data_IF_259482117356
#
_entry.id   IF_259482117356
#
_cell.length_a   1.000
_cell.length_b   1.000
_cell.length_c   1.000
_cell.angle_alpha   90.00
_cell.angle_beta   90.00
_cell.angle_gamma   90.00
#
_symmetry.space_group_name_H-M   'P 1'
#
loop_
_entity.id
_entity.type
_entity.pdbx_description
1 polymer ?
#
# COMPACT_ATOMS: atom_id res chain seq x y z
N UNK A 1 -1.31 16.00 -12.51
CA UNK A 1 -2.47 16.43 -11.51
C UNK A 1 -3.53 16.45 -12.05
N UNK A 2 -5.05 16.32 -11.25
CA UNK A 2 -6.03 16.44 -11.99
C UNK A 2 -6.53 18.10 -11.48
N UNK A 3 -6.75 18.92 -12.17
CA UNK A 3 -7.19 20.05 -11.90
C UNK A 3 -8.57 20.25 -10.84
N UNK A 4 -8.67 21.49 -10.27
CA UNK A 4 -9.35 21.51 -9.20
C UNK A 4 -10.91 21.93 -9.95
N UNK A 5 -12.13 21.72 -9.81
CA UNK A 5 -13.07 22.51 -10.22
C UNK A 5 -13.29 23.95 -9.66
N UNK A 6 -13.10 24.63 -11.06
CA UNK A 6 -13.21 26.09 -11.25
C UNK A 6 -15.06 27.00 -10.73
N UNK A 7 -15.97 26.06 -10.71
CA UNK A 7 -17.18 25.65 -10.88
C UNK A 7 -17.29 25.38 -9.72
N UNK A 8 -18.45 25.80 -8.81
CA UNK A 8 -18.33 25.39 -7.02
C UNK A 8 -19.87 23.98 -7.30
N UNK A 9 -20.42 24.34 -8.57
CA UNK A 9 -21.40 23.20 -8.89
C UNK A 9 -20.86 21.91 -9.29
N UNK A 10 -19.24 22.00 -9.96
CA UNK A 10 -18.86 20.87 -10.09
C UNK A 10 -17.70 20.13 -8.85
N UNK A 11 -18.03 20.35 -7.47
CA UNK A 11 -17.29 20.11 -6.80
C UNK A 11 -18.65 18.49 -6.22
N UNK A 12 -17.71 17.84 -6.04
CA UNK A 12 -18.82 16.32 -5.54
C UNK A 12 -18.95 16.36 -3.96
N UNK A 13 -20.45 16.65 -3.96
CA UNK A 13 -21.09 16.85 -2.10
C UNK A 13 -21.91 15.40 -2.17
N UNK A 14 -21.22 13.76 -2.35
CA UNK A 14 -22.24 12.96 -2.38
C UNK A 14 -22.59 12.59 -0.45
N UNK A 15 -24.03 12.16 -0.82
CA UNK A 15 -24.73 11.67 0.48
C UNK A 15 -24.09 10.25 1.37
N UNK A 16 -23.39 9.36 0.39
CA UNK A 16 -22.89 8.55 0.68
C UNK A 16 -21.30 8.31 -0.17
N UNK A 17 -20.36 8.28 0.96
CA UNK A 17 -18.73 8.62 0.82
C UNK A 17 -18.43 7.02 0.54
N UNK A 18 -17.90 6.67 -0.15
CA UNK A 18 -17.49 5.45 -0.77
C UNK A 18 -15.66 5.16 -0.27
N UNK A 19 -15.24 4.44 0.63
CA UNK A 19 -14.05 4.26 1.36
C UNK A 19 -13.23 3.44 0.53
N UNK A 20 -12.35 2.90 0.06
CA UNK A 20 -11.46 2.13 -0.08
C UNK A 20 -9.98 1.97 0.57
N UNK A 21 -9.57 0.56 0.86
CA UNK A 21 -8.58 0.51 1.35
C UNK A 21 -7.80 -0.33 0.47
N UNK A 22 -5.91 -0.02 0.73
CA UNK A 22 -5.31 -0.77 -0.70
C UNK A 22 -4.90 -2.23 -0.47
N UNK A 23 -5.78 -3.26 -1.60
CA UNK A 23 -5.44 -4.93 -1.84
C UNK A 23 -4.23 -5.55 -1.78
N UNK A 24 -3.36 -4.87 -0.44
CA UNK A 24 -2.15 -5.35 -0.20
C UNK A 24 -2.22 -7.25 0.27
N UNK A 25 -3.46 -7.49 0.65
CA UNK A 25 -3.66 -8.77 1.05
C UNK A 25 -5.15 -9.18 0.97
N UNK A 26 -5.80 -10.40 0.61
CA UNK A 26 -7.48 -10.39 0.49
C UNK A 26 -7.89 -9.67 1.32
N UNK A 27 -9.04 -8.67 0.29
CA UNK A 27 -9.55 -7.59 0.96
C UNK A 27 -10.65 -8.14 1.80
N UNK A 28 -11.01 -9.48 1.99
CA UNK A 28 -11.91 -10.02 3.45
C UNK A 28 -10.98 -9.76 4.82
N UNK A 29 -10.05 -9.48 4.44
CA UNK A 29 -9.14 -9.70 5.78
C UNK A 29 -9.58 -8.16 6.32
N UNK A 30 -9.79 -7.10 5.73
CA UNK A 30 -9.91 -5.96 6.27
C UNK A 30 -11.40 -5.97 6.56
N UNK A 31 -12.62 -6.55 6.06
CA UNK A 31 -14.03 -5.95 6.28
C UNK A 31 -14.75 -5.72 7.77
N UNK A 32 -14.02 -6.09 8.58
CA UNK A 32 -14.71 -5.99 10.14
C UNK A 32 -13.44 -5.07 10.70
N UNK A 33 -12.05 -4.44 10.09
CA UNK A 33 -11.48 -3.97 10.96
C UNK A 33 -11.23 -2.37 10.73
N UNK A 34 -12.37 -2.10 9.10
CA UNK A 34 -12.73 -1.02 9.08
C UNK A 34 -13.98 -0.32 9.99
N UNK A 35 -14.73 -1.17 10.69
CA UNK A 35 -15.89 -0.85 10.69
C UNK A 35 -16.33 0.41 11.68
N UNK A 36 -15.54 0.20 12.94
CA UNK A 36 -15.56 1.10 13.76
C UNK A 36 -14.83 2.58 13.17
N UNK A 37 -13.49 2.27 12.33
CA UNK A 37 -13.57 3.42 11.76
C UNK A 37 -14.24 4.37 10.54
N UNK A 38 -15.01 3.61 10.18
CA UNK A 38 -16.21 3.77 8.93
C UNK A 38 -17.39 4.53 9.57
N UNK A 39 -17.65 4.22 10.71
CA UNK A 39 -18.80 4.77 11.75
C UNK A 39 -18.16 5.93 12.75
N UNK A 40 -17.03 6.09 12.84
CA UNK A 40 -16.31 6.92 13.18
C UNK A 40 -16.32 8.10 12.37
N UNK A 41 -16.37 7.84 11.20
CA UNK A 41 -16.12 8.98 9.55
C UNK A 41 -17.83 9.30 9.43
N UNK A 42 -18.41 8.50 9.48
CA UNK A 42 -20.08 9.01 9.35
C UNK A 42 -20.04 10.07 10.43
N UNK A 43 -19.69 9.84 11.94
CA UNK A 43 -20.17 10.62 13.03
C UNK A 43 -19.73 12.01 12.47
N UNK A 44 -18.22 12.52 12.03
CA UNK A 44 -17.70 13.27 11.46
C UNK A 44 -18.14 14.12 10.89
N UNK A 45 -18.92 13.49 9.30
CA UNK A 45 -19.59 14.02 7.77
C UNK A 45 -20.42 13.74 8.17
N UNK A 46 -21.25 13.45 8.94
CA UNK A 46 -22.91 13.30 8.71
C UNK A 46 -23.59 12.74 7.46
N UNK A 47 -22.31 12.02 7.21
CA UNK A 47 -22.83 11.05 6.12
C UNK A 47 -22.45 9.47 5.92
N UNK A 48 -23.60 9.08 5.07
CA UNK A 48 -23.47 7.26 5.02
C UNK A 48 -21.87 7.11 4.68
N UNK A 49 -21.02 6.06 5.22
CA UNK A 49 -19.77 6.21 4.86
C UNK A 49 -19.73 4.55 4.62
N UNK A 50 -18.86 3.97 3.55
CA UNK A 50 -19.12 2.35 2.86
C UNK A 50 -17.95 1.98 3.07
N UNK A 51 -16.94 0.76 3.41
CA UNK A 51 -15.94 0.63 2.77
C UNK A 51 -16.21 -0.13 1.40
N UNK A 52 -15.59 -0.30 0.43
CA UNK A 52 -15.55 -1.22 -0.25
C UNK A 52 -14.27 -1.99 -0.48
N UNK A 53 -14.51 -3.27 -0.49
CA UNK A 53 -12.86 -3.73 -1.19
C UNK A 53 -13.19 -4.01 -2.03
N UNK A 54 -11.72 -3.73 -2.51
CA UNK A 54 -11.10 -3.43 -4.19
C UNK A 54 -10.42 -4.57 -4.19
N UNK A 55 -10.15 -5.31 -5.22
CA UNK A 55 -9.36 -7.00 -5.63
C UNK A 55 -7.67 -6.44 -6.08
N UNK A 56 -7.59 -5.07 -6.93
CA UNK A 56 -6.46 -5.21 -7.32
C UNK A 56 -6.24 -3.34 -7.00
N UNK A 57 -4.83 -3.11 -7.40
CA UNK A 57 -4.30 -1.98 -7.46
C UNK A 57 -5.14 -0.80 -8.28
N UNK A 58 -5.06 -1.91 -9.50
CA UNK A 58 -5.83 -1.57 -10.85
C UNK A 58 -7.16 -1.16 -10.98
N UNK A 59 -7.95 -1.94 -10.56
CA UNK A 59 -9.57 -1.94 -9.88
C UNK A 59 -9.68 -0.55 -9.03
N UNK A 60 -8.65 -0.37 -8.17
CA UNK A 60 -8.59 1.09 -6.87
C UNK A 60 -8.18 2.25 -7.53
N UNK A 61 -7.37 2.29 -8.64
CA UNK A 61 -6.95 3.49 -9.85
C UNK A 61 -8.34 3.61 -10.66
N UNK A 62 -8.49 2.98 -11.15
CA UNK A 62 -9.74 2.87 -12.25
C UNK A 62 -11.35 3.49 -11.68
N UNK A 63 -11.24 3.30 -10.03
CA UNK A 63 -13.01 3.41 -8.92
C UNK A 63 -12.15 5.04 -8.72
N UNK A 64 -11.03 5.41 -8.54
CA UNK A 64 -10.30 6.80 -8.30
C UNK A 64 -10.84 7.40 -9.56
N UNK A 65 -10.37 7.56 -10.42
CA UNK A 65 -10.33 8.14 -11.55
C UNK A 65 -11.61 8.15 -12.28
N UNK A 66 -12.65 7.28 -12.00
CA UNK A 66 -14.19 7.30 -12.78
C UNK A 66 -14.81 8.12 -11.99
N UNK A 67 -14.62 8.63 -10.85
CA UNK A 67 -15.62 9.32 -9.35
C UNK A 67 -16.07 8.23 -8.79
N UNK A 68 -15.90 6.98 -8.81
CA UNK A 68 -16.93 5.77 -7.78
C UNK A 68 -16.05 5.79 -6.54
N UNK A 69 -14.73 6.62 -5.97
CA UNK A 69 -14.47 5.91 -5.27
C UNK A 69 -14.26 7.65 -4.65
N UNK A 70 -14.40 7.85 -3.35
CA UNK A 70 -14.57 9.48 -2.77
C UNK A 70 -13.12 9.53 -1.75
N UNK A 71 -12.74 8.33 -0.80
CA UNK A 71 -11.49 8.89 -0.06
C UNK A 71 -10.87 7.47 -0.56
N UNK A 72 -9.49 7.54 -0.36
CA UNK A 72 -9.01 6.33 -0.57
C UNK A 72 -7.48 5.72 0.74
N UNK A 73 -7.26 4.78 0.96
CA UNK A 73 -5.84 4.44 0.92
C UNK A 73 -5.01 4.00 0.06
N UNK A 74 -4.35 4.41 -0.71
CA UNK A 74 -3.38 4.04 -1.60
C UNK A 74 -2.03 3.43 -1.10
N UNK A 75 -1.32 2.04 -1.90
CA UNK A 75 -0.41 1.86 -1.52
C UNK A 75 1.09 2.65 -2.21
N UNK A 76 2.01 2.60 -1.16
CA UNK A 76 3.10 2.85 -1.40
C UNK A 76 3.67 2.99 -2.66
N UNK A 77 3.52 2.05 -3.69
CA UNK A 77 3.91 2.34 -4.99
C UNK A 77 2.86 2.78 -6.32
N UNK A 78 1.59 2.72 -6.42
CA UNK A 78 0.59 2.79 -7.22
C UNK A 78 -0.20 4.60 -6.54
N UNK A 79 0.26 5.05 -5.67
CA UNK A 79 0.03 6.50 -5.28
C UNK A 79 0.66 7.45 -6.02
N UNK A 80 2.33 7.26 -6.34
CA UNK A 80 2.07 8.58 -7.44
C UNK A 80 1.44 8.59 -8.74
N UNK A 81 1.16 7.16 -9.07
CA UNK A 81 -0.06 7.48 -10.50
C UNK A 81 -1.36 7.50 -9.76
N UNK A 82 -1.54 7.05 -8.60
CA UNK A 82 -3.17 7.91 -8.35
C UNK A 82 -3.07 9.44 -8.26
N UNK A 83 -2.09 10.04 -7.92
CA UNK A 83 -1.66 11.73 -8.16
C UNK A 83 -1.95 12.15 -9.11
N UNK A 84 -1.19 11.65 -10.04
CA UNK A 84 -1.01 12.35 -11.47
C UNK A 84 -2.15 11.67 -12.67
N UNK A 85 -2.67 10.61 -12.32
CA UNK A 85 -3.91 10.14 -13.06
C UNK A 85 -5.00 9.54 -12.67
N UNK A 86 -5.32 9.68 -11.94
CA UNK A 86 -6.68 9.51 -10.91
C UNK A 86 -7.03 10.29 -10.06
N UNK A 87 -6.84 11.61 -10.08
CA UNK A 87 -7.17 12.68 -9.51
C UNK A 87 -6.88 12.66 -7.38
N UNK A 88 -6.28 11.75 -7.17
CA UNK A 88 -6.07 11.41 -5.63
C UNK A 88 -5.32 12.41 -5.02
N UNK A 89 -5.42 13.11 -4.02
CA UNK A 89 -4.78 14.67 -3.38
C UNK A 89 -4.74 13.74 -2.11
N UNK A 90 -3.22 13.24 -1.45
CA UNK A 90 -2.96 12.51 -0.64
C UNK A 90 -2.65 13.47 0.41
N UNK A 91 -2.97 13.15 1.46
CA UNK A 91 -2.77 14.36 3.12
C UNK A 91 -2.14 13.57 4.19
N UNK A 92 -2.37 12.06 4.01
CA UNK A 92 -2.14 11.84 5.62
C UNK A 92 -1.36 9.82 5.56
N UNK A 93 -1.06 9.80 6.53
CA UNK A 93 -0.98 8.27 6.34
C UNK A 93 -0.37 7.59 8.39
N UNK A 94 -0.26 6.57 7.98
CA UNK A 94 -0.14 6.23 9.72
C UNK A 94 1.54 6.07 10.10
N UNK A 95 1.84 6.65 11.71
CA UNK A 95 2.77 6.54 12.42
C UNK A 95 2.58 6.29 13.38
N UNK A 96 4.26 6.41 14.38
CA UNK A 96 4.42 5.88 15.72
C UNK A 96 4.03 7.41 16.11
N UNK A 97 3.69 7.68 17.67
CA UNK A 97 3.65 8.85 18.48
C UNK A 97 5.10 9.36 18.66
N UNK A 98 6.20 8.92 18.52
CA UNK A 98 7.13 9.41 17.95
C UNK A 98 7.43 10.38 16.72
N UNK A 99 6.62 9.74 15.90
CA UNK A 99 5.95 10.63 14.64
C UNK A 99 7.09 9.84 13.21
N UNK A 100 7.81 8.52 13.70
CA UNK A 100 8.57 7.40 12.97
C UNK A 100 7.80 6.53 11.95
N UNK A 101 7.85 6.75 11.05
CA UNK A 101 6.63 5.90 10.23
C UNK A 101 7.18 4.75 9.14
N UNK A 102 6.62 3.96 8.58
CA UNK A 102 6.84 3.30 7.46
C UNK A 102 6.86 2.05 7.49
N UNK A 103 7.67 1.15 6.38
CA UNK A 103 7.67 0.16 6.12
C UNK A 103 9.27 -1.24 5.30
N UNK A 104 9.64 -2.15 5.70
CA UNK A 104 10.76 -1.96 4.62
C UNK A 104 10.82 -3.39 3.41
N UNK A 105 10.78 -2.97 2.71
CA UNK A 105 10.54 -4.27 1.73
C UNK A 105 11.43 -5.42 1.94
N UNK A 106 11.23 -6.36 1.49
CA UNK A 106 11.81 -7.79 2.02
C UNK A 106 11.89 -8.96 1.20
N UNK A 107 13.23 -9.53 0.85
CA UNK A 107 13.34 -10.56 0.12
C UNK A 107 13.51 -12.00 0.80
N UNK A 108 12.81 -12.69 0.62
CA UNK A 108 12.26 -14.22 1.73
C UNK A 108 12.30 -15.00 1.15
N UNK A 109 12.90 -16.39 1.78
CA UNK A 109 13.14 -17.87 1.43
C UNK A 109 12.46 -18.63 2.24
N UNK A 110 12.41 -20.01 2.04
CA UNK A 110 12.06 -20.87 3.31
C UNK A 110 13.17 -20.78 3.74
N UNK A 111 12.93 -20.98 5.20
CA UNK A 111 14.10 -21.42 6.68
C UNK A 111 15.06 -22.10 6.25
N UNK A 112 14.89 -23.26 5.58
CA UNK A 112 15.90 -24.34 5.33
C UNK A 112 16.39 -24.04 4.00
N UNK A 113 16.08 -22.82 3.16
CA UNK A 113 16.60 -22.50 1.86
C UNK A 113 18.17 -22.61 1.57
N UNK A 114 18.63 -23.02 0.45
CA UNK A 114 20.28 -23.01 0.55
C UNK A 114 20.52 -21.27 -0.15
N UNK A 115 19.33 -20.65 -0.24
CA UNK A 115 19.68 -19.45 -1.25
C UNK A 115 19.61 -18.48 0.27
N UNK A 116 21.35 -17.98 0.07
CA UNK A 116 21.96 -16.69 1.57
C UNK A 116 21.60 -15.28 0.92
N UNK A 117 21.42 -15.14 -0.17
CA UNK A 117 21.89 -13.66 -0.37
C UNK A 117 20.74 -13.85 -1.88
N UNK A 118 20.85 -12.17 -2.38
CA UNK A 118 20.06 -11.80 -3.67
C UNK A 118 20.77 -12.09 -4.67
N UNK A 119 22.42 -12.36 -4.48
CA UNK A 119 23.25 -12.41 -5.57
C UNK A 119 22.72 -13.86 -6.32
N UNK A 120 22.29 -14.94 -5.53
CA UNK A 120 22.20 -16.13 -5.77
C UNK A 120 20.60 -16.30 -6.15
N UNK A 121 19.92 -15.46 -6.74
CA UNK A 121 18.41 -15.50 -7.06
C UNK A 121 18.71 -15.40 -8.74
N UNK A 122 20.05 -15.64 -8.93
CA UNK A 122 20.70 -15.66 -10.55
C UNK A 122 20.02 -17.25 -11.08
N UNK A 123 19.28 -17.50 -12.44
CA UNK A 123 18.64 -18.64 -12.40
C UNK A 123 17.63 -19.30 -12.08
N UNK A 124 17.10 -18.67 -11.06
CA UNK A 124 15.76 -18.85 -10.14
C UNK A 124 14.54 -18.14 -10.74
N UNK A 125 13.94 -18.47 -10.06
CA UNK A 125 12.21 -17.94 -9.95
C UNK A 125 12.30 -16.81 -9.19
N UNK A 126 11.64 -15.90 -9.03
CA UNK A 126 11.93 -14.71 -7.93
C UNK A 126 10.40 -14.52 -8.10
N UNK A 127 9.21 -14.63 -7.04
CA UNK A 127 8.04 -13.98 -7.07
C UNK A 127 7.41 -12.75 -6.67
N UNK A 128 7.24 -11.43 -7.90
CA UNK A 128 6.85 -10.59 -7.39
C UNK A 128 5.54 -10.27 -6.86
N UNK A 129 4.69 -9.41 -6.16
CA UNK A 129 3.12 -9.24 -6.51
C UNK A 129 2.40 -8.73 -7.30
N UNK A 130 2.56 -7.67 -7.48
CA UNK A 130 1.99 -6.94 -8.62
C UNK A 130 2.65 -5.46 -9.17
N UNK A 131 2.69 -5.49 -10.27
CA UNK A 131 3.52 -4.21 -11.08
C UNK A 131 3.65 -2.88 -10.56
N UNK A 132 2.41 -2.44 -10.04
CA UNK A 132 2.24 -1.15 -9.33
C UNK A 132 2.93 -1.38 -7.47
N UNK A 133 3.21 -2.41 -7.18
CA UNK A 133 3.70 -2.45 -5.75
C UNK A 133 4.97 -1.80 -5.50
N UNK A 134 5.62 -1.18 -4.57
CA UNK A 134 6.64 -0.58 -4.51
C UNK A 134 7.41 -1.67 -3.98
N UNK A 135 7.10 -2.45 -2.70
CA UNK A 135 7.90 -3.51 -2.27
C UNK A 135 7.88 -4.81 -2.79
N UNK A 136 6.65 -5.36 -3.45
CA UNK A 136 6.46 -6.30 -4.55
C UNK A 136 7.04 -6.82 -5.39
N UNK A 137 7.97 -5.58 -6.03
CA UNK A 137 8.06 -5.62 -7.69
C UNK A 137 9.42 -4.27 -7.88
N UNK A 138 8.71 -2.80 -7.59
CA UNK A 138 9.49 -1.49 -8.18
C UNK A 138 11.32 -1.36 -7.54
N UNK A 139 10.63 -1.76 -6.05
CA UNK A 139 11.64 -1.65 -5.10
C UNK A 139 13.01 -2.87 -5.45
N UNK A 140 12.37 -3.69 -5.34
CA UNK A 140 13.24 -5.00 -5.58
C UNK A 140 14.15 -5.02 -7.17
N UNK A 141 13.09 -4.86 -7.69
CA UNK A 141 13.64 -4.61 -9.00
C UNK A 141 14.67 -3.88 -9.06
N UNK A 142 14.68 -2.18 -8.85
CA UNK A 142 15.70 -1.51 -8.99
C UNK A 142 16.68 -1.77 -8.01
N UNK A 143 16.57 -2.13 -6.92
CA UNK A 143 17.77 -2.75 -5.58
C UNK A 143 19.12 -4.30 -6.65
N UNK A 144 18.09 -5.38 -6.92
CA UNK A 144 18.72 -6.21 -7.76
C UNK A 144 19.31 -5.80 -8.87
N UNK A 145 18.38 -4.26 -9.62
CA UNK A 145 19.33 -4.32 -10.91
C UNK A 145 21.16 -3.33 -10.23
N UNK A 146 20.86 -2.35 -9.72
CA UNK A 146 21.75 -1.31 -9.35
C UNK A 146 22.40 -2.17 -8.07
N UNK A 147 22.25 -3.28 -7.03
CA UNK A 147 23.37 -3.40 -6.15
C UNK A 147 23.67 -5.20 -6.72
N UNK A 148 22.95 -5.82 -7.19
CA UNK A 148 23.64 -7.01 -7.76
C UNK A 148 24.23 -7.29 -9.31
N UNK A 149 23.62 -6.73 -10.12
CA UNK A 149 23.55 -6.22 -11.79
C UNK A 149 22.59 -7.78 -12.23
N UNK A 150 21.28 -8.12 -10.98
CA UNK A 150 20.49 -9.03 -11.70
C UNK A 150 18.76 -8.21 -12.22
N UNK A 151 19.05 -8.40 -13.53
CA UNK A 151 17.84 -7.64 -14.17
C UNK A 151 16.85 -9.18 -14.28
N UNK A 152 15.02 -9.13 -14.42
CA UNK A 152 14.65 -10.10 -14.77
C UNK A 152 14.19 -10.32 -16.62
N UNK A 153 14.04 -11.57 -16.40
CA UNK A 153 14.02 -11.99 -17.94
C UNK A 153 15.24 -12.31 -18.42
N UNK A 154 16.37 -11.84 -18.45
CA UNK A 154 17.81 -11.88 -18.71
C UNK A 154 18.62 -13.05 -17.46
N UNK A 155 18.49 -12.36 -16.16
CA UNK A 155 19.20 -13.16 -15.04
C UNK A 155 18.67 -14.49 -14.06
N UNK A 156 17.65 -13.55 -13.72
CA UNK A 156 16.27 -14.62 -13.23
C UNK A 156 14.66 -14.48 -13.98
N UNK A 157 13.72 -15.59 -13.53
CA UNK A 157 12.49 -15.75 -13.86
C UNK A 157 11.56 -14.79 -13.15
N UNK A 158 11.19 -13.17 -13.78
CA UNK A 158 10.30 -13.31 -13.10
C UNK A 158 8.40 -14.02 -12.79
N UNK A 159 7.67 -14.24 -11.73
CA UNK A 159 6.49 -14.79 -11.84
C UNK A 159 5.54 -13.34 -10.96
N UNK A 160 4.24 -12.96 -10.56
CA UNK A 160 3.39 -12.88 -9.89
C UNK A 160 2.51 -13.16 -9.40
N UNK A 161 2.48 -12.92 -8.02
CA UNK A 161 1.60 -13.84 -7.33
C UNK A 161 -0.16 -12.83 -7.00
N UNK A 162 0.22 -11.79 -7.84
CA UNK A 162 -0.85 -10.82 -7.34
C UNK A 162 -0.85 -10.18 -5.99
N UNK A 163 -0.94 -10.63 -5.01
CA UNK A 163 -0.85 -9.78 -3.40
C UNK A 163 0.23 -10.54 -2.52
N UNK A 164 0.51 -9.52 -1.54
CA UNK A 164 1.98 -9.96 -0.44
C UNK A 164 1.55 -10.93 0.38
N UNK A 165 0.49 -11.48 0.28
CA UNK A 165 0.18 -12.88 1.19
C UNK A 165 0.30 -14.02 0.38
N UNK A 166 -0.35 -13.98 -0.46
CA UNK A 166 0.09 -14.84 -1.57
C UNK A 166 1.61 -15.07 -2.08
N UNK A 167 2.08 -13.91 -2.10
CA UNK A 167 3.73 -14.20 -2.21
C UNK A 167 4.62 -15.03 -0.84
N UNK A 168 3.92 -14.79 0.85
CA UNK A 168 4.64 -15.04 1.58
C UNK A 168 4.01 -16.28 2.27
N UNK A 169 2.77 -17.20 1.17
CA UNK A 169 2.10 -18.24 2.00
C UNK A 169 3.02 -19.36 0.56
N UNK A 170 2.99 -18.68 -0.63
CA UNK A 170 4.40 -19.37 -1.44
C UNK A 170 5.08 -20.14 -1.35
N UNK A 171 6.21 -18.70 -0.79
CA UNK A 171 7.47 -19.78 -0.03
C UNK A 171 7.17 -20.55 1.26
N UNK A 172 6.31 -19.89 1.95
CA UNK A 172 5.51 -20.74 3.10
C UNK A 172 5.30 -22.23 2.56
N UNK A 173 5.14 -22.40 1.60
CA UNK A 173 4.11 -23.74 1.52
C UNK A 173 5.56 -24.26 0.34
N UNK A 174 6.23 -23.81 -0.10
CA UNK A 174 7.31 -23.96 -0.75
C UNK A 174 6.73 -24.41 -2.79
N UNK A 175 5.72 -23.64 -2.93
CA UNK A 175 5.06 -22.74 -3.82
C UNK A 175 6.18 -22.32 -4.84
N UNK A 176 6.81 -21.09 -3.69
CA UNK A 176 7.90 -20.49 -4.75
C UNK A 176 9.35 -20.67 -3.58
N UNK A 177 10.69 -20.31 -4.44
CA UNK A 177 11.66 -20.48 -3.47
C UNK A 177 11.86 -19.12 -3.07
N UNK A 178 11.60 -18.19 -3.62
CA UNK A 178 11.64 -16.97 -3.49
C UNK A 178 10.50 -15.58 -4.10
N UNK A 179 10.53 -15.01 -2.78
CA UNK A 179 9.35 -14.19 -2.98
C UNK A 179 9.97 -12.60 -2.35
N UNK A 180 9.50 -11.22 -3.27
CA UNK A 180 9.92 -10.14 -2.53
C UNK A 180 8.70 -9.49 -2.19
N UNK A 181 8.32 -8.74 -0.55
CA UNK A 181 6.82 -8.85 -0.07
C UNK A 181 7.25 -7.43 0.42
N UNK A 182 6.43 -6.75 1.45
CA UNK A 182 6.24 -6.00 2.21
C UNK A 182 6.06 -6.67 3.72
N UNK A 183 7.42 -6.33 4.38
CA UNK A 183 7.37 -6.95 6.31
C UNK A 183 6.20 -6.48 6.98
N UNK A 184 5.42 -5.12 6.58
CA UNK A 184 4.09 -5.06 7.57
C UNK A 184 3.29 -6.34 7.03
N UNK A 185 3.11 -6.50 5.97
CA UNK A 185 2.00 -7.71 5.89
C UNK A 185 2.98 -9.48 6.52
N UNK A 186 4.03 -9.32 5.86
CA UNK A 186 4.34 -10.99 6.42
C UNK A 186 4.10 -10.95 8.52
N UNK A 187 4.35 -9.47 8.93
CA UNK A 187 3.74 -9.50 10.66
C UNK A 187 3.09 -9.68 10.96
N UNK A 188 1.97 -9.04 10.08
CA UNK A 188 0.49 -9.38 10.00
C UNK A 188 0.16 -10.81 10.01
N UNK A 189 0.10 -11.73 9.44
CA UNK A 189 0.23 -12.97 9.19
C UNK A 189 0.85 -13.83 10.01
N UNK A 190 2.24 -13.49 10.86
CA UNK A 190 2.50 -14.10 12.04
C UNK A 190 1.88 -13.94 13.33
N UNK A 191 1.55 -12.60 13.18
CA UNK A 191 0.16 -12.13 14.47
C UNK A 191 -0.83 -12.74 14.49
N UNK A 192 -0.94 -12.95 13.34
CA UNK A 192 -2.26 -13.49 12.66
C UNK A 192 -2.50 -15.32 13.18
N UNK A 193 -1.10 -15.65 13.46
CA UNK A 193 -0.93 -17.16 13.38
C UNK A 193 -1.18 -17.82 11.98
N UNK A 194 -0.67 -17.26 10.66
CA UNK A 194 -1.53 -17.55 9.51
C UNK A 194 0.12 -18.63 9.18
N UNK A 195 0.87 -17.91 9.72
CA UNK A 195 2.15 -18.50 9.44
C UNK A 195 3.25 -18.71 10.51
N UNK A 196 4.17 -19.42 11.01
CA UNK A 196 5.31 -19.66 12.05
C UNK A 196 6.26 -18.72 11.68
N UNK A 197 6.98 -18.09 11.85
CA UNK A 197 7.91 -17.00 12.01
C UNK A 197 9.65 -17.50 11.59
N UNK A 198 9.43 -18.66 12.03
CA UNK A 198 10.78 -19.77 12.02
C UNK A 198 10.60 -20.28 11.06
N UNK A 199 9.89 -20.35 9.95
CA UNK A 199 9.88 -21.64 9.23
C UNK A 199 10.21 -20.06 7.63
N UNK A 200 10.27 -19.01 7.75
CA UNK A 200 10.31 -18.10 6.77
C UNK A 200 11.71 -17.12 6.98
N UNK A 201 12.79 -17.14 6.40
CA UNK A 201 13.96 -16.46 6.51
C UNK A 201 14.00 -14.98 5.40
N UNK A 202 14.54 -13.35 5.50
CA UNK A 202 14.83 -12.74 5.04
C UNK A 202 16.12 -12.72 4.63
N UNK A 203 16.42 -13.14 3.27
CA UNK A 203 17.78 -12.40 2.37
C UNK A 203 18.06 -11.29 2.29
N UNK A 204 17.46 -10.12 2.28
CA UNK A 204 17.51 -8.50 2.18
C UNK A 204 16.49 -7.88 2.65
N UNK A 205 17.03 -6.83 2.97
CA UNK A 205 15.71 -5.77 3.93
C UNK A 205 15.85 -4.39 3.29
N UNK A 206 15.28 -3.48 2.73
CA UNK A 206 15.44 -2.18 1.75
C UNK A 206 15.49 -1.47 3.35
N UNK A 207 16.09 0.07 2.90
CA UNK A 207 15.58 1.11 4.25
C UNK A 207 14.37 1.40 3.88
N UNK A 208 13.79 2.24 4.92
CA UNK A 208 12.19 2.42 5.20
C UNK A 208 11.65 3.38 3.85
N UNK A 209 10.42 2.72 3.45
CA UNK A 209 9.18 3.26 2.95
C UNK A 209 8.45 4.15 3.29
N UNK A 210 8.15 4.88 2.62
CA UNK A 210 6.50 5.55 3.56
C UNK A 210 5.48 4.42 2.96
N UNK A 211 4.05 4.60 4.10
CA UNK A 211 3.56 3.20 3.98
C UNK A 211 2.39 3.63 3.07
N UNK A 212 1.26 3.67 3.18
CA UNK A 212 -0.41 3.78 2.47
C UNK A 212 -0.09 5.50 2.85
N UNK A 213 -0.35 5.96 1.92
CA UNK A 213 -1.01 7.14 1.78
C UNK A 213 -2.88 7.21 1.63
N UNK A 214 -3.43 8.18 2.78
CA UNK A 214 -4.48 8.67 2.78
C UNK A 214 -4.85 9.75 2.20
N UNK A 215 -6.18 9.71 1.49
CA UNK A 215 -6.28 10.35 0.51
C UNK A 215 -7.75 11.09 0.09
N UNK A 216 -8.14 11.68 -0.46
CA UNK A 216 -8.76 11.72 -1.54
C UNK A 216 -9.46 12.79 -2.66
N UNK A 217 -10.62 12.28 -3.30
CA UNK A 217 -10.68 12.37 -4.68
C UNK A 217 -10.72 13.91 -5.05
N UNK A 218 -9.62 14.84 -5.89
CA UNK A 218 -9.52 15.84 -6.31
C UNK A 218 -10.64 16.93 -6.22
N UNK A 219 -12.06 16.60 -6.62
CA UNK A 219 -13.07 17.04 -6.91
C UNK A 219 -14.00 17.05 -5.53
N UNK A 220 -13.73 16.54 -4.05
CA UNK A 220 -14.78 16.39 -3.37
C UNK A 220 -14.59 18.09 -2.70
N UNK A 221 -16.42 18.29 -2.42
CA UNK A 221 -16.55 19.22 -1.60
C UNK A 221 -15.64 19.99 -0.47
N UNK A 222 -14.90 21.18 -0.31
CA UNK A 222 -13.37 21.53 0.52
C UNK A 222 -14.43 21.28 2.11
N UNK A 223 -15.57 21.75 2.23
CA UNK A 223 -16.45 21.12 3.09
C UNK A 223 -16.35 20.03 3.90
N UNK A 224 -16.58 19.13 2.99
CA UNK A 224 -16.28 17.47 3.53
C UNK A 224 -15.23 16.91 3.52
N UNK A 225 -14.13 17.61 2.60
CA UNK A 225 -12.46 17.15 2.72
C UNK A 225 -12.39 17.50 4.01
N UNK A 226 -12.73 18.24 4.63
CA UNK A 226 -12.48 19.23 6.02
C UNK A 226 -12.63 18.51 6.73
N UNK A 227 -14.21 17.74 7.12
CA UNK A 227 -14.77 16.36 7.65
C UNK A 227 -14.32 15.57 7.90
N UNK A 228 -13.82 14.75 7.00
CA UNK A 228 -12.97 13.71 6.14
C UNK A 228 -11.56 13.80 6.90
N UNK A 229 -10.66 14.38 6.93
CA UNK A 229 -9.73 15.07 7.58
C UNK A 229 -9.13 15.14 9.00
N UNK A 230 -10.86 15.54 10.01
CA UNK A 230 -10.43 15.84 11.18
C UNK A 230 -10.99 14.61 11.86
N UNK A 231 -12.00 13.67 11.26
CA UNK A 231 -12.04 12.12 11.34
C UNK A 231 -11.13 11.67 11.23
N UNK A 232 -10.24 11.17 10.20
CA UNK A 232 -8.93 10.67 10.14
C UNK A 232 -7.87 11.20 11.61
N UNK A 233 -7.36 12.36 11.27
CA UNK A 233 -6.57 13.10 12.98
C UNK A 233 -7.03 12.79 13.60
N UNK A 234 -8.31 13.04 14.54
CA UNK A 234 -9.04 12.50 15.45
C UNK A 234 -9.10 10.91 15.98
N UNK A 235 -9.19 10.06 14.83
CA UNK A 235 -8.84 8.45 15.28
C UNK A 235 -8.18 8.02 16.10
N UNK A 236 -8.91 7.23 17.29
CA UNK A 236 -7.66 6.58 18.34
C UNK A 236 -7.74 5.59 18.04
N UNK A 237 -6.48 4.74 17.80
CA UNK A 237 -6.66 3.58 17.62
C UNK A 237 -6.89 2.78 18.57
N UNK A 238 -6.67 2.94 19.89
CA UNK A 238 -6.90 2.10 21.05
C UNK A 238 -8.11 2.26 21.13
N UNK A 239 -9.12 2.81 20.70
CA UNK A 239 -10.99 2.97 20.72
C UNK A 239 -11.49 1.68 19.88
N UNK A 240 -10.32 0.99 19.01
CA UNK A 240 -10.74 -0.30 18.23
C UNK A 240 -9.45 -1.51 18.35
N UNK A 241 -9.12 -2.65 19.49
CA UNK A 241 -8.29 -3.55 19.16
C UNK A 241 -8.26 -4.14 18.26
N UNK A 242 -9.40 -4.23 17.16
CA UNK A 242 -8.64 -5.00 16.24
C UNK A 242 -8.00 -4.04 15.01
N UNK A 243 -8.43 -2.87 14.74
CA UNK A 243 -8.23 -1.71 14.66
C UNK A 243 -6.02 -1.81 14.66
N UNK A 244 -6.20 -1.20 15.97
CA UNK A 244 -4.94 -1.46 16.39
C UNK A 244 -4.09 -2.80 16.48
N UNK A 245 -4.32 -3.76 16.66
CA UNK A 245 -3.36 -4.97 16.58
C UNK A 245 -3.16 -5.09 15.21
N UNK A 246 -4.25 -5.02 14.13
CA UNK A 246 -4.08 -4.59 12.58
C UNK A 246 -2.78 -4.00 11.96
N UNK A 247 -2.56 -2.94 12.65
CA UNK A 247 -2.04 -1.70 12.65
C UNK A 247 -0.98 -1.54 13.70
N UNK A 248 -0.64 -2.45 14.61
CA UNK A 248 0.21 -2.32 15.31
C UNK A 248 1.51 -1.46 15.55
N UNK A 249 2.17 -1.42 14.50
CA UNK A 249 3.23 -0.46 14.74
C UNK A 249 2.90 0.84 14.28
N UNK A 250 1.90 1.49 14.41
CA UNK A 250 1.11 2.78 14.20
C UNK A 250 0.37 3.00 15.23
N UNK A 251 -0.21 4.33 15.80
CA UNK A 251 -0.41 4.92 16.97
C UNK A 251 -1.64 5.91 16.35
N UNK A 252 -1.36 6.42 15.64
CA UNK A 252 -1.89 7.29 14.79
C UNK A 252 -2.04 7.83 13.21
N UNK A 253 -2.33 8.66 12.73
CA UNK A 253 -2.53 9.59 11.64
C UNK A 253 -2.10 10.99 11.55
N UNK A 254 -0.88 10.63 10.19
CA UNK A 254 -0.09 12.11 11.08
C UNK A 254 -0.25 12.74 9.57
N UNK A 255 -0.28 14.16 9.21
CA UNK A 255 -0.12 14.68 7.94
C UNK A 255 1.00 14.11 7.05
N UNK A 256 1.03 14.39 5.21
CA UNK A 256 1.62 14.22 5.22
C UNK A 256 2.24 15.34 3.66
N UNK A 257 3.46 15.59 3.29
CA UNK A 257 3.54 16.53 2.03
C UNK A 257 4.02 15.37 0.88
N UNK A 258 3.34 15.30 -0.16
CA UNK A 258 3.10 13.74 -0.88
C UNK A 258 5.19 14.02 -1.78
N UNK A 259 4.78 15.66 -1.74
CA UNK A 259 6.52 15.50 -2.48
C UNK A 259 7.70 15.21 -1.84
N UNK A 260 7.65 15.01 -0.51
CA UNK A 260 8.66 15.07 0.33
C UNK A 260 8.49 13.16 0.57
N UNK A 261 7.75 12.83 1.29
CA UNK A 261 7.56 11.82 1.83
C UNK A 261 7.23 10.15 0.70
N UNK A 262 7.15 11.12 -0.59
CA UNK A 262 7.25 10.03 -1.68
C UNK A 262 8.54 10.51 -2.57
N UNK A 263 9.51 10.89 -2.30
CA UNK A 263 10.88 11.35 -3.41
C UNK A 263 11.52 10.20 -3.67
N UNK A 264 11.76 9.23 -2.71
CA UNK A 264 12.27 8.03 -2.83
C UNK A 264 11.47 6.85 -4.19
N UNK A 265 10.00 7.32 -3.88
CA UNK A 265 9.60 6.10 -4.99
C UNK A 265 9.75 7.05 -6.02
N UNK A 266 9.16 8.24 -6.64
CA UNK A 266 9.78 8.71 -7.48
C UNK A 266 11.11 8.07 -8.20
N UNK A 267 11.86 8.35 -7.12
CA UNK A 267 13.28 7.72 -7.90
C UNK A 267 13.40 6.54 -8.54
N UNK A 268 13.09 5.41 -7.63
CA UNK A 268 12.73 4.25 -8.26
C UNK A 268 11.84 3.78 -8.95
N UNK A 269 10.66 4.74 -9.54
CA UNK A 269 10.17 4.83 -10.61
C UNK A 269 10.91 4.87 -12.17
N UNK A 270 11.79 6.43 -11.55
CA UNK A 270 12.72 6.53 -12.68
C UNK A 270 13.93 5.74 -12.84
N UNK A 271 14.31 4.94 -12.12
CA UNK A 271 15.08 4.38 -11.78
C UNK A 271 14.74 2.87 -13.08
N UNK A 272 13.33 2.18 -12.68
CA UNK A 272 12.77 1.26 -13.65
C UNK A 272 11.84 1.93 -14.55
N UNK A 273 12.07 3.43 -15.11
CA UNK A 273 11.33 3.65 -16.46
C UNK A 273 10.02 3.87 -16.02
N UNK A 274 9.48 3.89 -15.44
CA UNK A 274 8.13 4.30 -14.78
C UNK A 274 7.44 5.53 -15.99
N UNK A 275 6.34 6.02 -16.35
CA UNK A 275 6.09 6.86 -16.76
C UNK A 275 4.61 7.22 -16.09
N UNK A 276 4.57 8.56 -15.46
CA UNK A 276 3.26 9.05 -14.88
C UNK A 276 2.01 9.53 -16.23
N UNK A 277 2.22 8.99 -17.52
CA UNK A 277 1.66 9.14 -18.75
C UNK A 277 0.15 8.90 -18.68
N UNK A 278 -0.51 9.51 -18.37
CA UNK A 278 -2.17 8.98 -18.19
C UNK A 278 -2.90 8.41 -19.28
N UNK A 279 -2.35 7.92 -20.37
CA UNK A 279 -2.88 7.54 -21.75
C UNK A 279 -3.58 6.20 -21.43
#
# INVERSE_FOLDING_TARGET
>A
VADLPLDPKDWVDPDTIIFAYTPVEDPAVYANIWTKFVEHVEKYTDRKVVFFPVESNAAQLEAMRSGRLHVAGFNTGSNPIAVSCAGFVPWGMHAKDDGSFGYEMEIIVKHDSAIQSPAEIKGKTLAFTSPTSNSGFKAPSAILKGEFDLIADRDFTPTFSGKHDNSILGVYNGDYEIASIANSVLHRMIRRGVIEEDKIRTIYRSGTFPSTGYGHAHNLHPELVAKIKNAFFSWNFDDDPLYKKEFAKSDRFIGIRHMNHWAVIRQIDKANGVSYDCK
#
